data_IF_858625858800
#
_entry.id   IF_858625858800
#
_cell.length_a   1.000
_cell.length_b   1.000
_cell.length_c   1.000
_cell.angle_alpha   90.00
_cell.angle_beta   90.00
_cell.angle_gamma   90.00
#
_symmetry.space_group_name_H-M   'P 1'
#
loop_
_entity.id
_entity.type
_entity.pdbx_description
1 polymer ?
#
# COMPACT_ATOMS: atom_id res chain seq x y z
N UNK A 1 28.22 -38.85 0.59
CA UNK A 1 27.16 -38.52 1.28
C UNK A 1 27.14 -37.16 2.00
N UNK A 2 26.03 -36.74 1.74
CA UNK A 2 25.97 -34.89 1.93
C UNK A 2 25.93 -35.13 3.17
N UNK A 3 26.87 -34.11 4.21
CA UNK A 3 26.87 -34.28 5.58
C UNK A 3 25.58 -33.67 5.80
N UNK A 4 24.94 -34.09 6.98
CA UNK A 4 23.70 -33.73 7.43
C UNK A 4 23.26 -32.40 8.25
N UNK A 5 22.58 -31.57 7.81
CA UNK A 5 22.68 -30.25 8.61
C UNK A 5 22.25 -30.62 9.88
N UNK A 6 21.28 -31.41 10.38
CA UNK A 6 21.31 -31.36 11.55
C UNK A 6 22.08 -32.59 12.39
N UNK A 7 22.30 -32.89 13.75
CA UNK A 7 23.00 -33.87 14.46
C UNK A 7 21.29 -34.31 15.26
N UNK A 8 21.74 -35.88 14.65
CA UNK A 8 20.38 -36.61 15.31
C UNK A 8 20.67 -36.96 16.99
N UNK A 9 19.27 -36.92 17.48
CA UNK A 9 19.41 -37.05 18.66
C UNK A 9 17.97 -38.11 18.66
N UNK A 10 17.45 -38.97 19.64
CA UNK A 10 16.77 -40.19 19.60
C UNK A 10 15.31 -39.01 20.37
N UNK A 11 13.83 -39.23 19.68
CA UNK A 11 12.37 -38.91 19.83
C UNK A 11 12.01 -39.51 20.14
N UNK A 12 10.74 -39.50 21.47
CA UNK A 12 10.03 -40.28 22.25
C UNK A 12 8.64 -40.29 21.92
N UNK A 13 8.14 -39.00 20.94
CA UNK A 13 6.69 -38.58 21.00
C UNK A 13 6.47 -38.65 19.99
N UNK A 14 4.92 -39.21 20.13
CA UNK A 14 4.44 -40.03 18.90
C UNK A 14 3.12 -38.65 18.68
N UNK A 15 3.26 -38.97 17.03
CA UNK A 15 2.86 -37.67 16.76
C UNK A 15 1.05 -37.85 16.64
N UNK A 16 0.24 -38.83 16.88
CA UNK A 16 -1.02 -38.78 16.68
C UNK A 16 -1.64 -38.22 18.43
N UNK A 17 -0.96 -38.85 19.27
CA UNK A 17 -0.79 -38.00 20.46
C UNK A 17 -0.85 -37.15 20.86
N UNK A 18 0.50 -36.26 20.38
CA UNK A 18 0.78 -35.04 20.42
C UNK A 18 -0.31 -34.11 19.37
N UNK A 19 -0.78 -34.75 18.81
CA UNK A 19 -1.66 -34.11 17.96
C UNK A 19 -3.61 -33.95 18.60
N UNK A 20 -3.50 -34.56 19.23
CA UNK A 20 -4.81 -34.29 20.31
C UNK A 20 -4.68 -33.08 21.10
N UNK A 21 -2.85 -33.28 21.63
CA UNK A 21 -3.42 -31.73 22.92
C UNK A 21 -3.17 -30.65 22.25
N UNK A 22 -2.68 -30.65 20.70
CA UNK A 22 -2.68 -29.30 20.34
C UNK A 22 -3.95 -28.07 20.06
N UNK A 23 -3.54 -27.13 20.93
CA UNK A 23 -4.92 -26.19 20.47
C UNK A 23 -4.47 -25.25 19.60
N UNK A 24 -3.63 -24.57 19.46
CA UNK A 24 -3.29 -23.66 18.10
C UNK A 24 -2.84 -24.08 16.95
N UNK A 25 -2.88 -23.40 15.58
CA UNK A 25 -2.32 -23.69 14.68
C UNK A 25 -0.72 -23.36 14.69
N UNK A 26 -0.16 -22.60 15.95
CA UNK A 26 1.39 -22.17 15.60
C UNK A 26 2.25 -23.44 16.40
N UNK A 27 1.17 -23.88 17.47
CA UNK A 27 1.31 -25.30 18.55
C UNK A 27 1.58 -26.30 17.36
N UNK A 28 0.76 -26.54 16.63
CA UNK A 28 0.50 -27.76 15.96
C UNK A 28 1.56 -27.90 14.34
N UNK A 29 1.99 -26.36 14.02
CA UNK A 29 3.36 -26.33 13.19
C UNK A 29 4.79 -26.68 13.74
N UNK A 30 4.73 -26.11 15.18
CA UNK A 30 5.85 -26.32 15.67
C UNK A 30 6.48 -27.83 16.15
N UNK A 31 5.20 -28.53 16.79
CA UNK A 31 4.88 -30.27 17.06
C UNK A 31 5.19 -30.84 15.69
N UNK A 32 4.88 -29.98 14.69
CA UNK A 32 5.11 -30.78 13.25
C UNK A 32 6.44 -30.71 12.90
N UNK A 33 6.84 -29.77 12.99
CA UNK A 33 8.69 -29.61 12.86
C UNK A 33 9.61 -30.08 13.72
N UNK A 34 9.12 -29.99 15.23
CA UNK A 34 10.05 -30.16 16.25
C UNK A 34 10.86 -31.88 15.98
N UNK A 35 10.47 -32.53 15.78
CA UNK A 35 11.36 -33.75 15.65
C UNK A 35 12.49 -33.62 14.41
N UNK A 36 12.26 -32.94 13.46
CA UNK A 36 12.86 -32.49 12.30
C UNK A 36 13.99 -31.02 12.46
N UNK A 37 13.82 -29.98 13.84
CA UNK A 37 14.31 -29.05 14.02
C UNK A 37 15.48 -29.36 15.37
N UNK A 38 14.67 -29.83 16.02
CA UNK A 38 15.41 -30.02 17.55
C UNK A 38 16.02 -31.31 17.35
N UNK A 39 15.02 -32.43 17.36
CA UNK A 39 15.91 -34.12 17.18
C UNK A 39 17.02 -34.14 15.79
N UNK A 40 16.53 -33.23 14.60
CA UNK A 40 17.40 -33.94 13.61
C UNK A 40 16.95 -34.96 12.88
N UNK A 41 15.63 -35.27 12.64
CA UNK A 41 14.85 -35.95 12.20
C UNK A 41 15.07 -36.02 10.59
N UNK A 42 15.16 -36.95 9.74
CA UNK A 42 15.05 -36.62 8.33
C UNK A 42 13.55 -36.36 8.00
N UNK A 43 13.52 -35.50 7.24
CA UNK A 43 12.10 -34.79 6.83
C UNK A 43 11.39 -36.23 5.97
N UNK A 44 11.89 -36.74 5.18
CA UNK A 44 11.33 -37.96 4.72
C UNK A 44 10.45 -39.20 5.87
N UNK A 45 11.06 -38.77 6.72
CA UNK A 45 10.68 -40.13 8.25
C UNK A 45 9.31 -39.17 8.57
N UNK A 46 9.77 -37.90 8.81
CA UNK A 46 8.54 -37.00 9.52
C UNK A 46 7.36 -36.91 8.43
N UNK A 47 7.45 -36.67 7.37
CA UNK A 47 6.27 -36.86 6.51
C UNK A 47 5.71 -38.00 6.37
N UNK A 48 6.38 -39.29 6.42
CA UNK A 48 5.95 -41.00 6.76
C UNK A 48 4.80 -40.95 8.04
N UNK A 49 5.54 -40.19 8.75
CA UNK A 49 4.78 -40.05 10.56
C UNK A 49 3.71 -39.49 10.19
N UNK A 50 3.40 -38.13 9.38
CA UNK A 50 2.55 -36.94 9.70
C UNK A 50 1.70 -37.14 8.53
N UNK A 51 1.52 -37.18 7.85
CA UNK A 51 1.46 -37.31 6.23
C UNK A 51 1.38 -36.08 5.28
N UNK A 52 2.49 -35.13 5.65
CA UNK A 52 2.88 -33.83 5.14
C UNK A 52 3.81 -34.34 3.84
N UNK A 53 3.70 -33.40 2.91
CA UNK A 53 4.99 -33.62 1.77
C UNK A 53 6.14 -33.10 2.30
N UNK A 54 7.06 -33.95 2.17
CA UNK A 54 8.32 -33.28 2.59
C UNK A 54 9.13 -32.59 1.97
N UNK A 55 8.60 -31.80 0.82
CA UNK A 55 8.72 -30.53 0.65
C UNK A 55 7.97 -29.63 1.13
N UNK A 56 7.44 -29.53 1.90
CA UNK A 56 6.68 -28.73 2.98
C UNK A 56 7.57 -28.53 4.08
N UNK A 57 7.80 -29.73 4.44
CA UNK A 57 8.89 -29.83 5.65
C UNK A 57 10.29 -29.28 5.56
N UNK A 58 11.08 -29.28 4.56
CA UNK A 58 11.71 -28.82 4.37
C UNK A 58 11.83 -27.58 4.40
N UNK A 59 10.57 -27.02 3.43
CA UNK A 59 10.76 -25.14 3.17
C UNK A 59 10.36 -24.73 4.50
N UNK A 60 9.43 -25.52 5.63
CA UNK A 60 9.36 -25.09 6.90
C UNK A 60 10.77 -25.34 7.61
N UNK A 61 11.28 -26.09 7.92
CA UNK A 61 12.54 -26.47 8.37
C UNK A 61 13.54 -25.47 8.04
N UNK A 62 13.72 -24.64 6.71
CA UNK A 62 14.40 -23.63 6.19
C UNK A 62 14.36 -22.51 6.50
N UNK A 63 12.66 -22.19 6.68
CA UNK A 63 12.25 -20.82 7.21
C UNK A 63 12.33 -20.44 8.85
N UNK A 64 12.31 -21.89 9.61
CA UNK A 64 12.83 -22.06 10.95
C UNK A 64 14.30 -21.54 11.26
N UNK A 65 15.01 -22.36 10.41
CA UNK A 65 16.68 -21.78 10.53
C UNK A 65 17.06 -20.35 10.28
N UNK A 66 16.04 -20.12 9.23
CA UNK A 66 16.12 -18.75 8.77
C UNK A 66 15.48 -17.45 9.65
N UNK A 67 14.20 -18.08 10.36
CA UNK A 67 13.71 -16.97 11.05
C UNK A 67 13.32 -16.84 12.54
N UNK A 68 13.70 -18.65 13.09
CA UNK A 68 13.51 -19.25 14.33
C UNK A 68 11.84 -19.31 14.57
N UNK A 69 11.27 -18.72 15.56
CA UNK A 69 10.01 -18.95 16.13
C UNK A 69 8.94 -18.23 15.48
N UNK A 70 9.29 -17.19 15.09
CA UNK A 70 8.76 -16.05 14.21
C UNK A 70 7.68 -16.97 12.66
N UNK A 71 8.88 -17.95 12.20
CA UNK A 71 8.66 -18.67 10.84
C UNK A 71 7.18 -19.63 11.09
N UNK A 72 6.57 -19.96 12.59
CA UNK A 72 5.35 -20.72 13.00
C UNK A 72 4.19 -19.41 12.48
N UNK A 73 4.52 -18.78 12.89
CA UNK A 73 3.00 -17.35 12.76
C UNK A 73 2.81 -17.36 11.44
N UNK A 74 1.81 -17.46 11.07
CA UNK A 74 1.03 -16.76 10.04
C UNK A 74 1.09 -15.60 9.31
N UNK A 75 1.13 -14.67 10.96
CA UNK A 75 1.86 -13.52 10.50
C UNK A 75 3.14 -13.69 10.07
N UNK A 76 3.49 -13.65 8.36
CA UNK A 76 4.37 -13.26 7.92
C UNK A 76 4.31 -11.48 8.15
N UNK A 77 5.13 -10.91 8.94
CA UNK A 77 5.18 -9.31 8.27
C UNK A 77 4.42 -9.46 6.81
N UNK A 78 3.39 -8.97 6.35
CA UNK A 78 2.94 -8.92 4.95
C UNK A 78 3.87 -8.13 4.26
N UNK A 79 4.50 -9.25 3.77
CA UNK A 79 5.76 -9.36 2.71
C UNK A 79 5.57 -7.73 2.48
N UNK A 80 6.86 -6.98 2.85
CA UNK A 80 6.70 -5.72 2.68
C UNK A 80 6.89 -5.89 0.80
N UNK A 81 5.19 -5.08 0.31
CA UNK A 81 5.37 -5.93 -1.34
C UNK A 81 6.26 -5.79 -1.83
N UNK A 82 7.04 -6.60 -2.02
CA UNK A 82 8.48 -6.76 -2.36
C UNK A 82 8.15 -5.94 -4.10
N UNK A 83 8.51 -4.91 -4.20
CA UNK A 83 8.59 -3.83 -5.37
C UNK A 83 8.57 -4.71 -6.36
N UNK A 84 7.38 -5.32 -7.00
CA UNK A 84 7.27 -5.72 -8.56
C UNK A 84 6.91 -4.86 -9.32
N UNK A 85 7.56 -5.02 -10.51
CA UNK A 85 7.12 -3.81 -11.74
C UNK A 85 5.73 -3.67 -11.65
N UNK A 86 5.12 -4.39 -10.86
CA UNK A 86 2.94 -3.84 -11.08
C UNK A 86 2.77 -2.81 -9.81
N UNK A 87 3.93 -2.70 -9.03
CA UNK A 87 3.80 -1.76 -8.15
C UNK A 87 3.53 -0.97 -8.47
N UNK A 88 3.06 0.66 -7.68
CA UNK A 88 2.64 2.13 -7.82
C UNK A 88 4.57 2.20 -7.66
N UNK A 89 5.27 3.56 -8.15
CA UNK A 89 6.18 4.11 -7.77
C UNK A 89 6.18 4.45 -6.72
N UNK A 90 7.21 4.61 -5.77
CA UNK A 90 7.50 5.01 -4.60
C UNK A 90 7.01 6.64 -4.34
N UNK A 91 7.18 7.45 -5.39
CA UNK A 91 6.73 8.75 -4.96
C UNK A 91 4.95 9.15 -5.75
N UNK A 92 4.84 7.73 -6.48
CA UNK A 92 2.94 8.26 -6.81
C UNK A 92 2.52 7.83 -5.73
N UNK A 93 3.14 6.46 -4.44
CA UNK A 93 2.57 6.08 -3.49
C UNK A 93 2.50 7.52 -2.34
N UNK A 94 3.86 8.39 -2.50
CA UNK A 94 3.46 9.62 -1.68
C UNK A 94 3.15 10.38 -1.60
N UNK A 95 2.34 10.71 -3.09
CA UNK A 95 1.34 11.81 -3.52
C UNK A 95 0.07 11.13 -3.29
N UNK A 96 -0.03 10.16 -3.28
CA UNK A 96 -1.19 9.78 -2.91
C UNK A 96 -1.23 9.70 -1.33
N UNK A 97 -0.76 9.24 -0.40
CA UNK A 97 -0.81 9.69 1.09
C UNK A 97 -0.92 11.59 1.22
N UNK A 98 0.33 12.23 0.78
CA UNK A 98 0.30 13.56 0.62
C UNK A 98 -1.02 14.34 0.18
N UNK A 99 -1.67 13.99 -0.64
CA UNK A 99 -3.08 14.79 -1.45
C UNK A 99 -4.22 14.41 -0.45
N UNK A 100 -4.35 13.25 0.34
CA UNK A 100 -5.26 13.17 1.30
C UNK A 100 -5.18 14.12 2.45
N UNK A 101 -3.66 14.32 3.02
CA UNK A 101 -3.39 15.09 3.69
C UNK A 101 -4.02 16.67 3.68
N UNK A 102 -3.42 17.00 2.67
CA UNK A 102 -3.80 18.38 1.72
C UNK A 102 -5.25 18.54 1.62
N UNK A 103 -5.92 17.69 1.03
CA UNK A 103 -7.49 17.53 0.94
C UNK A 103 -7.97 16.79 1.43
N UNK A 104 -9.20 16.57 2.56
CA UNK A 104 -8.97 15.38 3.19
C UNK A 104 -10.38 14.56 2.83
N UNK A 105 -11.32 15.88 1.58
CA UNK A 105 -12.36 15.64 0.94
C UNK A 105 -12.25 14.90 -0.68
N UNK A 106 -11.13 14.90 -0.95
CA UNK A 106 -10.58 14.68 -2.31
C UNK A 106 -11.10 13.42 -2.51
N UNK A 107 -11.36 12.41 -3.70
CA UNK A 107 -12.36 11.38 -4.05
C UNK A 107 -10.97 11.01 -4.68
N UNK A 108 -11.47 9.17 -4.16
CA UNK A 108 -10.23 8.45 -5.15
C UNK A 108 -9.89 8.63 -6.59
N UNK A 109 -11.25 9.47 -7.23
CA UNK A 109 -11.25 9.31 -8.64
C UNK A 109 -10.59 10.52 -8.72
N UNK A 110 -10.49 11.81 -8.46
CA UNK A 110 -9.59 13.21 -9.05
C UNK A 110 -8.22 12.78 -8.44
N UNK A 111 -7.76 11.70 -7.23
CA UNK A 111 -6.52 11.42 -6.85
C UNK A 111 -6.09 10.47 -7.74
N UNK A 112 -6.49 9.48 -8.72
CA UNK A 112 -6.38 8.63 -10.16
C UNK A 112 -5.93 9.62 -11.30
N UNK A 113 -6.62 10.96 -11.40
CA UNK A 113 -6.54 12.02 -12.52
C UNK A 113 -5.27 12.69 -11.95
N UNK A 114 -4.86 13.43 -10.64
CA UNK A 114 -3.86 13.71 -10.75
C UNK A 114 -2.45 13.05 -10.89
N UNK A 115 -2.59 11.66 -10.32
CA UNK A 115 -1.64 10.88 -10.87
C UNK A 115 -1.30 10.59 -11.65
N UNK A 116 -2.42 10.19 -13.19
CA UNK A 116 -2.29 10.45 -14.21
C UNK A 116 -1.71 11.28 -15.07
N UNK A 117 -1.82 12.72 -14.85
CA UNK A 117 -1.24 13.92 -15.06
C UNK A 117 -0.02 13.91 -14.67
N UNK A 118 0.30 13.61 -13.59
CA UNK A 118 2.09 13.79 -13.10
C UNK A 118 2.73 12.68 -14.00
N UNK A 119 2.11 11.32 -13.21
CA UNK A 119 2.95 10.48 -13.79
C UNK A 119 3.11 9.72 -15.23
N UNK A 120 2.11 10.40 -15.92
CA UNK A 120 1.77 9.47 -17.31
C UNK A 120 0.89 7.71 -17.13
N UNK A 121 0.40 7.43 -15.70
CA UNK A 121 -0.12 6.25 -15.44
C UNK A 121 -0.74 6.48 -14.01
N UNK A 122 -2.31 6.14 -14.50
CA UNK A 122 -3.12 6.32 -13.92
C UNK A 122 -3.54 4.49 -12.70
N UNK A 123 -3.52 4.89 -11.53
CA UNK A 123 -3.69 3.83 -10.45
C UNK A 123 -4.60 3.37 -10.57
N UNK A 124 -5.17 2.20 -10.42
CA UNK A 124 -6.73 1.71 -9.52
C UNK A 124 -7.19 2.22 -8.69
N UNK A 125 -8.17 2.59 -8.37
CA UNK A 125 -9.18 2.51 -7.11
C UNK A 125 -8.70 1.78 -5.80
N UNK A 126 -8.64 0.32 -6.40
CA UNK A 126 -8.17 -0.41 -4.82
C UNK A 126 -6.62 -0.52 -4.80
N UNK A 127 -5.85 -0.07 -5.86
CA UNK A 127 -4.63 0.23 -5.78
C UNK A 127 -4.06 1.71 -4.37
N UNK A 128 -4.90 2.65 -5.19
CA UNK A 128 -4.95 3.24 -4.34
C UNK A 128 -5.42 3.45 -2.41
N UNK A 129 -6.64 2.68 -2.44
CA UNK A 129 -7.06 2.09 -1.04
C UNK A 129 -5.97 1.62 -0.17
N UNK A 130 -5.46 0.81 -0.99
CA UNK A 130 -4.45 -0.24 -0.36
C UNK A 130 -3.27 0.73 -0.28
N UNK A 131 -2.98 1.98 -0.92
CA UNK A 131 -1.76 2.69 -0.26
C UNK A 131 -2.34 3.82 1.11
N UNK A 132 -3.40 4.39 0.60
CA UNK A 132 -3.99 5.25 2.06
C UNK A 132 -3.94 4.59 3.28
N UNK A 133 -4.07 3.04 2.93
CA UNK A 133 -4.19 2.21 4.69
C UNK A 133 -2.91 1.43 4.63
N UNK A 134 -1.83 1.08 4.34
CA UNK A 134 -0.90 0.61 4.19
C UNK A 134 0.62 1.35 3.60
N UNK A 135 0.51 2.96 2.93
CA UNK A 135 1.62 3.61 2.57
C UNK A 135 2.18 4.10 3.29
N UNK A 136 3.29 4.63 2.83
CA UNK A 136 4.26 5.52 3.54
C UNK A 136 3.68 6.52 4.13
N UNK A 137 3.96 6.87 5.38
CA UNK A 137 3.91 8.35 6.35
C UNK A 137 3.75 9.41 5.45
N UNK A 138 2.38 10.41 5.62
CA UNK A 138 2.56 11.53 4.75
C UNK A 138 3.98 12.41 4.98
N UNK A 139 4.22 13.13 4.17
CA UNK A 139 5.68 13.47 3.62
C UNK A 139 5.14 15.09 4.41
N UNK A 140 3.75 15.70 4.26
CA UNK A 140 3.51 17.06 4.88
C UNK A 140 2.12 16.87 5.68
N UNK A 141 2.44 18.05 6.60
CA UNK A 141 1.60 18.15 7.49
C UNK A 141 0.20 18.87 7.47
N UNK A 142 0.55 19.79 6.54
CA UNK A 142 -0.68 21.09 6.22
C UNK A 142 -0.30 20.74 4.42
N UNK A 143 -2.11 21.26 4.29
CA UNK A 143 -1.85 22.36 2.75
C UNK A 143 -0.86 23.10 2.41
N UNK A 144 -0.15 23.54 1.23
CA UNK A 144 0.72 23.84 0.49
C UNK A 144 0.72 25.19 -0.02
N UNK A 145 -0.48 25.51 -0.01
CA UNK A 145 -0.77 26.67 -0.52
C UNK A 145 -2.22 27.61 0.60
N UNK A 146 -1.69 28.70 1.24
CA UNK A 146 -3.30 29.74 1.79
C UNK A 146 -4.27 29.53 1.26
N UNK A 147 -5.43 30.21 2.07
CA UNK A 147 -6.88 30.40 1.14
C UNK A 147 -6.58 30.97 0.14
N UNK A 148 -7.51 31.80 -0.43
CA UNK A 148 -7.55 32.62 -1.98
C UNK A 148 -7.12 33.69 -1.23
N UNK A 149 -8.34 34.30 -0.23
CA UNK A 149 -8.60 35.58 0.61
C UNK A 149 -7.22 35.81 1.42
N UNK A 150 -6.32 34.61 1.85
CA UNK A 150 -5.09 35.23 2.74
C UNK A 150 -4.22 35.56 2.02
N UNK A 151 -3.89 35.13 0.92
CA UNK A 151 -2.83 35.36 -0.33
C UNK A 151 -3.09 36.83 -0.88
N UNK A 152 -2.08 37.71 -0.09
CA UNK A 152 -2.06 39.15 -0.40
C UNK A 152 -1.99 39.71 -1.84
N UNK A 153 -0.88 39.06 -2.33
CA UNK A 153 -0.66 39.01 -3.83
C UNK A 153 -1.44 38.39 -5.18
N UNK A 154 -2.24 39.69 -5.88
CA UNK A 154 -3.08 38.62 -7.07
C UNK A 154 -2.77 38.17 -8.31
N UNK A 155 -1.38 38.46 -8.02
CA UNK A 155 -0.41 37.47 -9.16
C UNK A 155 0.08 36.10 -8.44
N UNK A 156 0.25 36.09 -7.25
CA UNK A 156 0.53 34.56 -6.50
C UNK A 156 -0.71 33.99 -6.37
N UNK A 157 -1.94 34.39 -6.30
CA UNK A 157 -3.33 33.79 -6.69
C UNK A 157 -3.35 33.32 -7.31
N UNK A 158 -3.39 33.76 -8.63
CA UNK A 158 -3.61 33.30 -10.29
C UNK A 158 -1.92 32.27 -10.20
N UNK A 159 -0.92 32.25 -9.78
CA UNK A 159 0.06 31.39 -9.67
C UNK A 159 -0.49 30.14 -8.96
N UNK A 160 -0.84 30.39 -7.94
CA UNK A 160 -1.57 29.35 -6.88
C UNK A 160 -2.71 28.33 -8.22
N UNK A 161 -3.59 28.83 -8.86
CA UNK A 161 -4.80 28.21 -9.52
C UNK A 161 -4.03 27.66 -10.59
N UNK A 162 -2.73 28.22 -11.64
CA UNK A 162 -2.61 27.63 -12.66
C UNK A 162 -1.48 26.28 -12.46
N UNK A 163 -0.70 26.30 -10.96
CA UNK A 163 -0.20 25.32 -11.10
C UNK A 163 -1.14 24.15 -10.06
N UNK A 164 -2.03 24.10 -9.14
CA UNK A 164 -2.47 23.15 -9.72
C UNK A 164 -4.08 22.80 -10.51
N UNK A 165 -3.79 23.59 -11.34
CA UNK A 165 -4.21 23.08 -12.77
C UNK A 165 -3.44 22.48 -13.53
N UNK A 166 -1.99 22.98 -13.52
CA UNK A 166 -1.17 21.82 -14.17
C UNK A 166 -0.77 20.71 -13.52
N UNK A 167 -1.10 20.60 -12.26
CA UNK A 167 -1.14 19.35 -11.54
C UNK A 167 -1.92 17.96 -11.89
N UNK A 168 -3.16 18.99 -12.40
CA UNK A 168 -4.02 17.89 -12.89
C UNK A 168 -5.29 17.77 -11.96
N UNK A 169 -5.39 19.12 -10.98
CA UNK A 169 -6.38 19.21 -10.19
C UNK A 169 -7.85 19.71 -10.88
N UNK A 170 -8.72 19.27 -10.78
CA UNK A 170 -10.02 19.41 -10.93
C UNK A 170 -10.51 21.12 -10.48
N UNK A 171 -10.99 21.77 -11.39
CA UNK A 171 -11.25 23.20 -11.08
C UNK A 171 -12.50 23.10 -9.49
N UNK A 172 -13.07 21.99 -9.71
CA UNK A 172 -13.87 22.07 -8.19
C UNK A 172 -13.19 21.58 -7.14
N UNK A 173 -12.44 20.92 -6.85
CA UNK A 173 -11.22 20.83 -6.13
C UNK A 173 -10.27 21.87 -6.15
N UNK A 174 -10.12 22.90 -7.19
CA UNK A 174 -9.28 24.22 -6.90
C UNK A 174 -10.26 24.61 -5.69
N UNK A 175 -11.07 25.05 -6.75
CA UNK A 175 -12.18 25.97 -5.68
C UNK A 175 -12.78 25.58 -4.22
N UNK A 176 -12.85 24.04 -3.97
CA UNK A 176 -12.57 23.69 -2.60
C UNK A 176 -11.34 24.42 -1.84
N UNK A 177 -10.26 23.66 -2.38
CA UNK A 177 -9.09 24.07 -2.00
C UNK A 177 -8.88 25.18 -1.14
N UNK A 178 -8.90 26.26 -2.09
CA UNK A 178 -8.85 28.07 -2.22
C UNK A 178 -9.71 28.61 -1.42
N UNK A 179 -11.32 27.87 -0.98
CA UNK A 179 -12.64 28.90 -0.41
C UNK A 179 -12.86 29.53 -1.39
N UNK A 180 -13.08 29.49 -2.89
CA UNK A 180 -13.51 30.12 -3.78
C UNK A 180 -14.83 29.65 -4.70
N UNK A 181 -15.46 30.41 -5.03
CA UNK A 181 -16.48 29.90 -5.82
C UNK A 181 -15.64 29.00 -7.30
N UNK A 182 -16.21 28.53 -8.28
CA UNK A 182 -15.63 28.01 -9.61
C UNK A 182 -15.89 28.88 -10.52
N UNK A 183 -16.43 29.81 -10.04
CA UNK A 183 -16.40 31.05 -11.27
C UNK A 183 -15.13 31.64 -11.17
N UNK A 184 -14.64 31.81 -9.98
CA UNK A 184 -13.76 32.85 -9.81
C UNK A 184 -12.33 31.72 -10.24
N UNK A 185 -12.56 30.83 -10.42
CA UNK A 185 -11.26 29.65 -10.90
C UNK A 185 -10.79 29.69 -12.28
N UNK A 186 -12.40 29.85 -12.88
CA UNK A 186 -12.57 29.65 -14.75
C UNK A 186 -12.29 31.22 -15.28
N UNK A 187 -13.12 32.29 -14.19
CA UNK A 187 -12.55 33.41 -14.60
C UNK A 187 -11.07 34.51 -14.66
N UNK A 188 -9.99 33.26 -14.12
CA UNK A 188 -8.64 34.12 -14.25
C UNK A 188 -8.20 33.52 -15.59
N UNK A 189 -8.53 34.36 -16.53
CA UNK A 189 -7.62 34.48 -18.31
C UNK A 189 -6.15 34.86 -18.13
N UNK A 190 -5.19 34.18 -18.44
CA UNK A 190 -4.64 34.34 -19.55
C UNK A 190 -4.04 33.49 -20.41
N UNK A 191 -3.93 31.99 -19.67
CA UNK A 191 -3.51 31.26 -20.76
C UNK A 191 -4.14 29.64 -20.18
N UNK A 192 -4.90 29.78 -19.62
CA UNK A 192 -6.12 28.41 -19.33
C UNK A 192 -7.17 28.05 -20.61
N UNK A 193 -7.18 28.77 -21.78
CA UNK A 193 -8.32 28.86 -22.74
C UNK A 193 -7.81 27.13 -23.56
N UNK A 194 -6.59 26.46 -23.24
CA UNK A 194 -6.91 25.40 -23.69
C UNK A 194 -7.17 24.28 -23.05
N UNK A 195 -7.14 24.23 -21.82
CA UNK A 195 -7.49 23.47 -20.72
C UNK A 195 -9.03 23.22 -20.04
N UNK A 196 -9.54 24.43 -20.35
CA UNK A 196 -11.06 24.60 -19.68
C UNK A 196 -11.82 24.00 -20.24
N UNK A 197 -11.92 23.98 -21.85
CA UNK A 197 -12.72 23.86 -22.50
C UNK A 197 -14.31 22.85 -22.64
N UNK A 198 -13.97 21.73 -21.75
CA UNK A 198 -14.91 20.56 -21.32
C UNK A 198 -15.63 21.23 -19.86
N UNK A 199 -15.15 21.26 -18.94
CA UNK A 199 -15.47 21.47 -17.68
C UNK A 199 -16.47 22.76 -17.47
N UNK A 200 -15.92 23.96 -17.81
CA UNK A 200 -16.57 25.04 -17.59
C UNK A 200 -18.29 25.30 -18.89
N UNK A 201 -18.07 24.42 -19.95
CA UNK A 201 -19.59 24.65 -20.72
C UNK A 201 -20.82 24.17 -20.12
N UNK A 202 -20.63 23.30 -19.00
CA UNK A 202 -21.64 22.67 -17.71
C UNK A 202 -22.31 24.11 -17.16
N UNK A 203 -20.82 24.62 -16.64
CA UNK A 203 -21.46 25.67 -15.48
C UNK A 203 -22.44 26.85 -16.39
N UNK A 204 -22.51 27.03 -17.45
CA UNK A 204 -22.96 28.51 -18.43
C UNK A 204 -24.15 28.21 -18.52
N UNK A 205 -25.13 27.10 -17.64
CA UNK A 205 -26.21 26.85 -18.34
C UNK A 205 -27.38 26.86 -17.20
N UNK A 206 -27.20 27.18 -16.25
CA UNK A 206 -28.36 27.25 -14.99
C UNK A 206 -28.38 28.70 -14.58
N UNK A 207 -29.64 29.37 -15.09
CA UNK A 207 -29.71 30.78 -14.25
C UNK A 207 -30.39 30.46 -12.74
N UNK A 208 -29.75 32.15 -11.67
CA UNK A 208 -30.46 31.88 -10.66
C UNK A 208 -31.65 31.50 -10.15
#
# INVERSE_FOLDING_TARGET
MPKRKRVQHEHTEDWQTIQQYTLWPEQTAYELLRPVVLFGDPTIQRAQETGEPRTSLERKADAFDEQGMVSFFASRPRKQAQETARSLPPDMRQLIVDLRVEMPSMSVREIAEICDTRFQRRPSHHSIKTVLASGPPPSIQMRRFPLFNDTPDPAQRRHNIVQLHAEGWSVASIAEYLAVSKQTVCALPDNLSFLCHDSCRKIALEPL
#
